data_IF_563303985237
#
_entry.id   IF_563303985237
#
_cell.length_a   1.000
_cell.length_b   1.000
_cell.length_c   1.000
_cell.angle_alpha   90.00
_cell.angle_beta   90.00
_cell.angle_gamma   90.00
#
_symmetry.space_group_name_H-M   'P 1'
#
loop_
_entity.id
_entity.type
_entity.pdbx_description
1 polymer ?
#
# COMPACT_ATOMS: atom_id res chain seq x y z
N UNK A 1 16.00 1.73 -3.69
CA UNK A 1 15.70 0.28 -3.29
C UNK A 1 16.45 -0.30 -4.39
N UNK A 2 17.39 -1.46 -4.04
CA UNK A 2 17.63 -1.99 -5.69
C UNK A 2 17.72 -3.48 -5.25
N UNK A 3 17.56 -3.72 -3.83
CA UNK A 3 17.55 -5.44 -3.08
C UNK A 3 17.73 -5.49 -1.58
N UNK A 4 17.78 -6.79 -1.15
CA UNK A 4 17.29 -7.16 0.01
C UNK A 4 16.00 -6.90 0.79
N UNK A 5 15.41 -6.78 1.83
CA UNK A 5 14.36 -6.59 2.83
C UNK A 5 14.18 -5.48 3.62
N UNK A 6 13.25 -4.46 3.19
CA UNK A 6 13.33 -3.27 4.51
C UNK A 6 11.80 -3.01 4.24
N UNK A 7 11.85 -3.59 6.15
CA UNK A 7 10.71 -3.18 6.71
C UNK A 7 10.38 -1.90 7.84
N UNK A 8 9.11 -1.29 6.68
CA UNK A 8 8.90 -0.08 8.13
C UNK A 8 7.45 -0.36 8.95
N UNK A 9 7.15 0.29 10.03
CA UNK A 9 6.30 -0.20 10.95
C UNK A 9 6.16 1.24 11.22
N UNK A 10 5.41 1.93 11.38
CA UNK A 10 4.64 3.44 11.59
C UNK A 10 5.27 4.45 10.40
N UNK A 11 4.77 5.44 11.00
CA UNK A 11 4.08 6.10 11.98
C UNK A 11 2.77 6.12 12.26
N UNK A 12 1.91 5.86 13.48
CA UNK A 12 0.75 6.01 13.34
C UNK A 12 0.13 6.97 13.67
N UNK A 13 0.68 8.32 13.83
CA UNK A 13 -0.11 9.75 13.48
C UNK A 13 -0.25 9.84 12.05
N UNK A 14 -1.35 10.66 12.03
CA UNK A 14 -1.40 11.38 10.40
C UNK A 14 -0.75 12.31 10.25
N UNK A 15 0.14 12.72 10.99
CA UNK A 15 1.50 14.24 10.40
C UNK A 15 2.29 13.66 9.69
N UNK A 16 2.29 12.63 9.49
CA UNK A 16 3.93 11.65 8.80
C UNK A 16 3.67 10.76 8.07
N UNK A 17 3.62 9.63 7.06
CA UNK A 17 4.21 8.67 6.52
C UNK A 17 5.08 7.77 6.83
N UNK A 18 4.55 6.30 6.16
CA UNK A 18 6.08 5.65 6.63
C UNK A 18 7.15 5.42 5.50
N UNK A 19 6.67 6.12 4.78
CA UNK A 19 7.92 6.97 3.49
C UNK A 19 7.76 8.12 3.33
N UNK A 20 8.91 8.45 3.46
CA UNK A 20 9.28 10.41 3.05
C UNK A 20 10.35 10.31 2.39
N UNK A 21 9.83 10.88 1.35
CA UNK A 21 11.24 11.67 0.69
C UNK A 21 10.70 12.88 -0.52
N UNK A 22 11.58 13.34 -1.51
CA UNK A 22 11.53 14.65 -1.62
C UNK A 22 11.09 14.41 -3.31
N UNK A 23 11.98 14.10 -3.35
CA UNK A 23 11.93 13.64 -5.36
C UNK A 23 11.62 12.21 -5.60
N UNK A 24 12.12 11.42 -5.72
CA UNK A 24 12.21 9.96 -5.79
C UNK A 24 12.75 9.36 -4.86
N UNK A 25 11.82 7.88 -4.60
CA UNK A 25 12.10 6.49 -4.30
C UNK A 25 11.87 5.78 -5.13
N UNK A 26 12.95 5.20 -5.90
CA UNK A 26 12.81 3.85 -6.85
C UNK A 26 13.01 2.71 -6.47
N UNK A 27 12.57 1.80 -6.07
CA UNK A 27 12.04 0.63 -5.91
C UNK A 27 12.73 -0.41 -7.48
N UNK A 28 14.14 -0.99 -7.80
CA UNK A 28 14.43 -1.89 -8.24
C UNK A 28 14.44 -3.84 -8.37
N UNK A 29 14.27 -3.76 -7.17
CA UNK A 29 14.80 -4.96 -6.38
C UNK A 29 14.30 -5.00 -4.86
N UNK A 30 14.10 -6.16 -4.59
CA UNK A 30 13.78 -6.89 -3.29
C UNK A 30 12.92 -7.00 -2.63
N UNK A 31 12.17 -6.75 -1.52
CA UNK A 31 10.71 -6.78 -0.52
C UNK A 31 10.84 -5.47 0.30
N UNK A 32 10.31 -4.96 -0.17
CA UNK A 32 9.68 -3.57 0.34
C UNK A 32 8.34 -3.49 1.03
N UNK A 33 7.97 -3.20 2.68
CA UNK A 33 7.00 -3.17 2.97
C UNK A 33 6.89 -2.43 3.84
N UNK A 34 5.52 -1.17 3.81
CA UNK A 34 5.94 0.26 4.75
C UNK A 34 4.56 0.10 5.40
N UNK A 35 4.18 -0.23 6.68
CA UNK A 35 2.63 -0.20 7.33
C UNK A 35 3.08 1.26 8.13
N UNK A 36 1.47 2.32 8.12
CA UNK A 36 1.56 3.63 8.88
C UNK A 36 0.53 4.11 8.43
N UNK A 37 0.23 5.43 9.05
CA UNK A 37 -0.26 6.21 8.59
C UNK A 37 -0.76 6.40 7.49
N UNK A 38 -2.22 6.74 6.96
CA UNK A 38 -2.55 7.28 5.43
C UNK A 38 -2.55 8.52 5.24
N UNK A 39 -2.50 9.21 6.34
CA UNK A 39 -2.72 11.08 6.28
C UNK A 39 -1.60 11.32 5.47
N UNK A 40 -0.27 11.35 5.25
CA UNK A 40 0.61 11.53 4.25
C UNK A 40 1.24 10.81 3.63
N UNK A 41 0.61 9.87 3.51
CA UNK A 41 1.15 8.32 2.91
C UNK A 41 1.43 8.83 1.06
N UNK A 42 3.19 8.27 1.13
CA UNK A 42 3.36 8.47 0.16
C UNK A 42 3.31 6.94 -0.60
N UNK A 43 3.23 6.64 -2.18
CA UNK A 43 3.65 5.15 -2.67
C UNK A 43 5.46 5.51 -3.49
N UNK A 44 5.59 4.62 -3.40
CA UNK A 44 7.15 4.57 -4.38
C UNK A 44 7.14 5.56 -5.99
N UNK A 45 7.61 5.67 -6.33
CA UNK A 45 7.80 6.55 -7.68
C UNK A 45 7.40 5.74 -9.18
N UNK A 46 6.77 6.13 -9.77
CA UNK A 46 5.98 5.67 -11.13
C UNK A 46 7.01 4.65 -11.86
N UNK A 47 8.30 5.69 -11.78
CA UNK A 47 9.48 5.22 -12.50
C UNK A 47 10.53 4.21 -12.10
N UNK A 48 9.79 3.51 -11.01
CA UNK A 48 10.27 2.12 -10.04
C UNK A 48 9.85 1.15 -11.04
N UNK A 49 11.31 0.00 -11.52
CA UNK A 49 11.02 -1.06 -12.31
C UNK A 49 10.58 -2.20 -11.77
N UNK A 50 10.48 -2.37 -10.28
CA UNK A 50 9.72 -2.96 -9.75
C UNK A 50 8.31 -2.75 -9.37
N UNK A 51 7.30 -3.31 -9.03
CA UNK A 51 5.98 -3.07 -8.87
C UNK A 51 5.41 -3.08 -7.87
N UNK A 52 4.63 -1.85 -6.94
CA UNK A 52 3.70 -1.65 -5.62
C UNK A 52 2.79 -1.24 -5.62
N UNK A 53 1.90 -2.07 -4.70
CA UNK A 53 1.29 -1.86 -4.08
C UNK A 53 0.26 -0.77 -3.26
N UNK A 54 0.14 -0.10 -2.61
CA UNK A 54 -0.48 0.74 -1.53
C UNK A 54 -1.81 0.19 -0.95
N UNK A 55 -1.93 -0.60 0.36
CA UNK A 55 -3.51 -0.49 0.51
C UNK A 55 -3.97 0.11 1.69
N UNK A 56 -4.73 0.98 1.34
CA UNK A 56 -5.10 1.55 1.96
C UNK A 56 -6.84 0.99 2.78
N UNK A 57 -6.52 0.57 4.46
CA UNK A 57 -7.41 -0.71 5.10
C UNK A 57 -6.98 0.13 6.46
N UNK A 58 -8.10 0.23 7.81
CA UNK A 58 -7.65 0.28 8.49
C UNK A 58 -7.33 -1.23 9.64
N UNK A 59 -5.84 -1.20 10.14
CA UNK A 59 -5.80 -2.69 10.96
C UNK A 59 -5.09 -1.76 12.30
N UNK A 60 -5.35 -2.61 13.44
CA UNK A 60 -5.16 -2.43 14.67
C UNK A 60 -3.48 -3.63 14.85
N UNK A 61 -2.38 -3.11 15.25
CA UNK A 61 -1.38 -4.02 15.43
C UNK A 61 -1.35 -5.62 15.43
N UNK A 62 -0.39 -6.52 14.67
CA UNK A 62 -0.84 -7.65 14.68
C UNK A 62 -1.87 -8.42 13.59
N UNK A 63 -2.09 -7.43 12.93
CA UNK A 63 -3.68 -7.46 11.80
C UNK A 63 -2.93 -8.13 10.87
N UNK A 64 -3.25 -9.55 10.49
CA UNK A 64 -2.58 -10.12 9.43
C UNK A 64 -2.87 -9.31 7.88
N UNK A 65 -2.12 -8.80 6.77
CA UNK A 65 -2.53 -8.61 5.55
C UNK A 65 -1.95 -9.50 4.63
N UNK A 66 -2.35 -10.22 3.67
CA UNK A 66 -2.03 -11.39 2.97
C UNK A 66 -2.50 -10.61 1.79
N UNK A 67 -1.53 -11.41 0.71
CA UNK A 67 -1.80 -10.78 -0.71
C UNK A 67 -1.69 -11.85 -1.73
N UNK A 68 -2.31 -12.64 -2.22
CA UNK A 68 -2.24 -13.69 -2.96
C UNK A 68 -2.69 -13.39 -4.71
N UNK A 69 -1.74 -14.55 -5.61
CA UNK A 69 -2.50 -14.11 -7.06
C UNK A 69 -3.73 -14.83 -7.51
N UNK A 70 -3.95 -14.95 -8.47
CA UNK A 70 -5.26 -15.49 -8.94
C UNK A 70 -5.15 -17.07 -8.58
N UNK A 71 -4.20 -17.83 -9.17
CA UNK A 71 -3.62 -19.23 -8.78
C UNK A 71 -4.17 -19.49 -7.09
N UNK A 72 -4.06 -18.66 -6.30
CA UNK A 72 -3.87 -18.89 -4.77
C UNK A 72 -2.64 -18.93 -4.51
N UNK A 73 -1.42 -18.82 -4.93
CA UNK A 73 0.16 -19.10 -4.29
C UNK A 73 -0.24 -17.69 -3.65
N UNK A 74 0.32 -17.55 -2.40
CA UNK A 74 1.00 -17.01 -1.84
C UNK A 74 1.99 -15.71 -1.93
N UNK A 75 1.80 -14.36 -2.54
CA UNK A 75 2.72 -13.48 -2.82
C UNK A 75 3.58 -12.82 -1.61
N UNK A 76 2.46 -12.33 -0.56
CA UNK A 76 3.15 -11.94 0.74
C UNK A 76 2.25 -11.95 1.97
N UNK A 77 2.45 -12.47 3.17
CA UNK A 77 1.76 -12.11 4.33
C UNK A 77 2.29 -11.55 5.53
N UNK A 78 2.13 -10.29 6.13
CA UNK A 78 2.77 -9.30 7.09
C UNK A 78 2.09 -9.13 8.11
N UNK A 79 2.25 -8.91 9.41
CA UNK A 79 1.23 -8.12 10.26
C UNK A 79 1.82 -7.13 10.47
N UNK A 80 1.85 -5.71 10.46
CA UNK A 80 2.31 -4.43 11.60
C UNK A 80 2.58 -4.88 12.63
N UNK A 81 3.15 -4.15 12.93
CA UNK A 81 3.57 -4.34 14.44
C UNK A 81 3.16 -2.94 15.34
N UNK A 82 2.66 -1.91 14.64
CA UNK A 82 1.98 -0.90 14.82
C UNK A 82 0.51 -1.06 14.23
N UNK A 83 -0.95 -0.16 15.11
CA UNK A 83 -1.52 0.45 13.98
C UNK A 83 -1.25 1.66 12.72
N UNK A 84 -2.03 0.77 12.09
CA UNK A 84 -1.97 0.77 10.38
C UNK A 84 -3.04 1.77 9.94
N UNK A 85 -3.06 2.55 8.63
CA UNK A 85 -4.11 2.76 7.76
C UNK A 85 -3.74 2.91 6.28
N UNK A 86 -2.44 2.54 6.11
CA UNK A 86 -2.06 2.62 4.90
C UNK A 86 -0.26 1.72 5.00
N UNK A 87 -0.38 0.25 3.80
CA UNK A 87 0.67 -0.45 3.67
C UNK A 87 0.42 -0.40 2.41
N UNK A 88 2.29 -0.57 2.15
CA UNK A 88 3.01 -0.41 0.97
C UNK A 88 4.00 -1.83 0.52
N UNK A 89 3.45 -2.59 -0.14
CA UNK A 89 4.43 -3.82 -0.07
C UNK A 89 4.91 -3.50 -1.87
N UNK A 90 6.07 -4.12 -2.20
CA UNK A 90 7.00 -4.23 -3.23
C UNK A 90 7.57 -5.28 -3.01
N UNK A 91 7.07 -6.32 -3.77
CA UNK A 91 7.72 -7.75 -4.19
C UNK A 91 8.52 -8.28 -5.52
N UNK A 92 9.42 -8.75 -5.98
CA UNK A 92 9.69 -9.16 -7.34
C UNK A 92 8.60 -10.40 -8.29
N UNK A 93 7.75 -10.71 -7.41
CA UNK A 93 6.17 -11.43 -7.46
C UNK A 93 6.03 -10.61 -7.62
N UNK A 94 5.21 -9.33 -7.82
CA UNK A 94 4.22 -8.53 -7.91
C UNK A 94 4.95 -8.21 -9.41
N UNK A 95 3.72 -8.52 -10.46
CA UNK A 95 4.12 -8.34 -11.84
C UNK A 95 3.15 -7.55 -12.65
N UNK A 96 3.27 -6.51 -13.22
CA UNK A 96 1.78 -5.54 -14.14
C UNK A 96 1.06 -6.91 -15.26
N UNK A 97 -0.31 -6.41 -15.03
CA UNK A 97 -1.09 -7.30 -15.75
C UNK A 97 -1.72 -8.52 -14.93
N UNK A 98 -1.42 -8.86 -13.56
CA UNK A 98 -1.85 -10.11 -13.20
C UNK A 98 -2.69 -9.72 -12.09
N UNK A 99 -3.45 -10.44 -11.84
CA UNK A 99 -4.61 -10.35 -10.57
C UNK A 99 -4.48 -10.87 -9.15
N UNK A 100 -4.74 -9.98 -8.09
CA UNK A 100 -4.39 -9.72 -6.74
C UNK A 100 -5.26 -10.08 -5.83
N UNK A 101 -5.41 -11.14 -4.68
CA UNK A 101 -6.63 -10.31 -3.83
C UNK A 101 -5.99 -10.16 -2.52
N UNK A 102 -5.92 -9.28 -1.92
CA UNK A 102 -6.12 -8.51 -0.53
C UNK A 102 -6.92 -9.41 0.09
N UNK A 103 -6.62 -9.76 1.33
CA UNK A 103 -7.36 -10.67 2.39
C UNK A 103 -6.41 -9.86 3.98
N UNK A 104 -7.31 -9.44 4.85
CA UNK A 104 -7.08 -9.18 6.31
C UNK A 104 -7.32 -9.75 7.32
N UNK A 105 -6.64 -9.96 8.49
CA UNK A 105 -6.87 -11.19 9.57
C UNK A 105 -6.75 -12.03 9.25
N UNK A 106 -7.02 -13.23 9.96
CA UNK A 106 -7.00 -15.12 9.92
C UNK A 106 -5.62 -15.54 10.69
N UNK A 107 -5.39 -16.18 9.94
CA UNK A 107 -3.58 -17.22 11.03
C UNK A 107 -2.66 -16.99 10.16
N UNK A 108 -1.76 -17.62 10.81
CA UNK A 108 -0.31 -18.69 9.94
C UNK A 108 0.11 -19.46 10.88
N UNK A 109 0.74 -20.50 9.87
CA UNK A 109 0.85 -21.99 10.82
C UNK A 109 2.04 -21.81 11.55
N UNK A 110 3.26 -20.62 10.95
CA UNK A 110 4.39 -20.65 11.63
C UNK A 110 4.86 -19.21 11.94
N UNK A 111 6.19 -18.94 12.76
CA UNK A 111 5.75 -18.01 13.54
C UNK A 111 7.08 -16.39 12.08
N UNK A 112 6.51 -15.43 12.57
CA UNK A 112 6.73 -14.46 11.60
C UNK A 112 8.92 -14.19 11.95
N UNK A 113 9.18 -13.39 10.89
CA UNK A 113 10.64 -12.86 11.35
C UNK A 113 10.12 -11.18 11.29
N UNK A 114 10.28 -10.37 12.26
CA UNK A 114 9.69 -8.82 12.25
C UNK A 114 8.69 -8.64 11.25
N UNK A 115 7.75 -9.19 11.52
CA UNK A 115 6.45 -9.43 10.56
C UNK A 115 5.87 -9.92 9.27
N UNK A 116 6.95 -10.37 8.89
CA UNK A 116 6.92 -10.87 7.80
C UNK A 116 6.98 -12.47 7.69
N UNK A 117 5.97 -12.80 7.18
CA UNK A 117 5.83 -14.99 7.42
C UNK A 117 6.22 -15.46 5.92
N UNK A 118 6.93 -16.06 6.12
CA UNK A 118 7.36 -17.13 5.42
C UNK A 118 7.34 -18.68 5.94
N UNK A 119 7.57 -19.46 4.63
CA UNK A 119 7.47 -20.98 4.41
C UNK A 119 6.10 -21.51 5.30
N UNK A 120 5.33 -21.46 5.65
CA UNK A 120 4.17 -21.47 6.15
C UNK A 120 2.66 -21.36 5.36
N UNK A 121 1.60 -21.76 5.96
CA UNK A 121 0.21 -21.40 4.96
C UNK A 121 -0.60 -20.64 5.59
N UNK A 122 -1.32 -19.04 5.40
CA UNK A 122 -2.00 -18.25 5.98
C UNK A 122 -3.75 -18.95 5.52
N UNK A 123 -4.44 -19.02 6.49
CA UNK A 123 -5.71 -19.35 6.64
C UNK A 123 -6.68 -18.40 6.94
N UNK A 124 -8.44 -18.10 6.67
CA UNK A 124 -9.02 -17.81 7.57
C UNK A 124 -9.36 -16.17 7.38
N UNK A 125 -8.32 -15.27 6.57
CA UNK A 125 -9.25 -13.97 6.56
C UNK A 125 -9.85 -13.70 5.92
N UNK A 126 -10.63 -12.41 5.88
CA UNK A 126 -11.41 -11.86 5.30
C UNK A 126 -10.67 -11.46 3.78
N UNK A 127 -11.38 -11.38 2.86
CA UNK A 127 -11.05 -11.13 1.36
C UNK A 127 -11.66 -9.02 1.58
N UNK A 128 -10.46 -8.42 1.62
CA UNK A 128 -10.59 -6.66 1.67
C UNK A 128 -11.30 -6.74 0.08
N UNK A 129 -10.73 -7.30 -1.01
CA UNK A 129 -10.51 -6.37 -2.88
C UNK A 129 -9.81 -7.90 -3.32
N UNK A 130 -10.07 -7.57 -4.69
CA UNK A 130 -9.79 -8.74 -5.53
C UNK A 130 -9.32 -7.28 -6.72
N UNK A 131 -8.45 -7.56 -7.51
CA UNK A 131 -8.18 -6.34 -8.46
C UNK A 131 -6.90 -6.66 -9.64
N UNK A 132 -6.70 -6.48 -10.29
CA UNK A 132 -5.96 -6.70 -11.84
C UNK A 132 -4.51 -5.60 -11.65
N UNK A 133 -3.59 -5.70 -11.16
CA UNK A 133 -2.24 -4.85 -11.02
C UNK A 133 -2.03 -4.12 -12.71
N UNK A 134 -2.73 -2.95 -12.87
CA UNK A 134 -1.98 -2.14 -14.39
C UNK A 134 -1.09 -1.45 -14.55
N UNK A 135 -0.28 -1.12 -13.10
CA UNK A 135 0.52 -0.15 -13.82
C UNK A 135 1.42 -0.51 -12.26
N UNK A 136 2.32 -0.22 -12.48
CA UNK A 136 3.99 0.19 -11.79
C UNK A 136 3.65 0.00 -10.08
N UNK A 137 2.28 1.27 -10.11
CA UNK A 137 2.19 1.70 -9.06
C UNK A 137 0.73 1.80 -8.46
N UNK A 138 0.23 1.27 -8.17
CA UNK A 138 -1.36 1.27 -7.63
C UNK A 138 -1.87 1.44 -6.08
N UNK A 139 -3.07 1.74 -5.94
CA UNK A 139 -3.96 2.12 -4.79
C UNK A 139 -4.53 1.69 -4.50
N UNK A 140 -5.54 0.71 -3.45
CA UNK A 140 -5.94 -0.42 -3.63
C UNK A 140 -6.65 -0.14 -2.18
N UNK A 141 -8.13 -0.23 -2.32
CA UNK A 141 -9.10 0.22 -1.55
C UNK A 141 -9.94 -1.50 -1.11
N UNK A 142 -10.70 -1.53 0.01
CA UNK A 142 -12.05 -2.42 -0.38
C UNK A 142 -12.74 -2.11 -1.50
N UNK A 143 -13.09 -0.73 -2.18
CA UNK A 143 -14.10 -0.98 -3.41
C UNK A 143 -12.79 -1.45 -4.67
N UNK A 144 -11.69 -1.38 -4.50
CA UNK A 144 -11.16 -1.82 -5.66
C UNK A 144 -9.42 -1.00 -5.53
N UNK A 145 -8.90 -1.16 -6.91
CA UNK A 145 -7.79 -0.27 -6.90
C UNK A 145 -7.63 0.51 -8.34
N UNK A 146 -6.89 1.24 -8.09
CA UNK A 146 -6.38 2.62 -9.50
C UNK A 146 -5.35 3.16 -9.37
N UNK A 147 -5.07 3.76 -10.85
CA UNK A 147 -3.72 3.95 -11.03
C UNK A 147 -3.18 5.24 -9.90
N UNK A 148 -2.25 5.38 -9.41
CA UNK A 148 -1.63 6.48 -8.49
C UNK A 148 -1.48 6.16 -7.57
N UNK A 149 0.31 6.49 -6.50
CA UNK A 149 0.53 6.64 -5.85
C UNK A 149 0.65 7.54 -4.70
N UNK A 150 -0.25 8.08 -4.60
CA UNK A 150 -0.75 9.38 -3.25
C UNK A 150 -2.22 9.30 -3.19
N UNK A 151 -3.18 9.48 -2.43
CA UNK A 151 -4.22 10.50 -1.78
C UNK A 151 -3.33 11.28 -1.09
N UNK A 152 -3.21 12.12 -2.11
CA UNK A 152 -2.82 13.30 -1.23
C UNK A 152 -3.67 14.60 -1.01
N UNK A 153 -4.74 14.13 -0.19
CA UNK A 153 -5.27 16.00 -0.05
C UNK A 153 -5.74 16.49 -0.84
N UNK A 154 -5.91 16.09 -2.04
CA UNK A 154 -6.87 17.09 -3.11
C UNK A 154 -8.12 17.00 -2.79
N UNK A 155 -8.38 18.18 -1.73
CA UNK A 155 -9.67 19.50 -1.90
C UNK A 155 -9.60 19.55 -3.51
N UNK A 156 -10.41 19.05 -4.51
CA UNK A 156 -10.90 19.76 -5.42
C UNK A 156 -10.69 21.22 -5.49
N UNK A 157 -9.97 21.48 -6.11
CA UNK A 157 -9.13 23.17 -6.29
C UNK A 157 -10.06 23.45 -7.71
N UNK A 158 -11.49 23.57 -7.54
CA UNK A 158 -12.24 24.23 -8.48
C UNK A 158 -12.08 25.06 -8.98
N UNK A 159 -11.40 25.68 -9.57
CA UNK A 159 -10.75 26.59 -10.61
C UNK A 159 -11.87 26.94 -11.61
N UNK A 160 -12.10 28.03 -11.79
CA UNK A 160 -11.97 29.12 -13.07
C UNK A 160 -13.58 29.48 -13.13
N UNK A 161 -13.90 30.79 -12.81
CA UNK A 161 -13.98 32.22 -13.73
C UNK A 161 -14.56 33.19 -13.34
N UNK A 162 -13.61 34.32 -13.73
CA UNK A 162 -14.20 35.42 -14.52
C UNK A 162 -15.41 35.94 -14.06
N UNK A 163 -15.05 37.36 -13.21
CA UNK A 163 -15.73 38.69 -13.46
C UNK A 163 -17.23 39.04 -13.52
N UNK A 164 -17.69 39.88 -12.19
CA UNK A 164 -17.81 41.20 -12.63
C UNK A 164 -18.01 42.31 -11.39
N UNK A 165 -17.57 43.54 -11.74
CA UNK A 165 -17.68 44.16 -11.02
C UNK A 165 -18.71 44.66 -10.77
N UNK A 166 -18.98 45.19 -9.35
CA UNK A 166 -19.76 46.28 -9.18
C UNK A 166 -19.75 46.97 -7.23
N UNK A 167 -20.04 47.89 -7.47
CA UNK A 167 -19.95 48.43 -6.24
C UNK A 167 -21.09 48.06 -4.71
N UNK A 168 -20.59 48.32 -3.40
CA UNK A 168 -21.89 47.72 -2.51
C UNK A 168 -21.71 49.44 -1.59
N UNK A 169 -23.46 49.57 -1.87
CA UNK A 169 -23.63 50.63 -0.38
C UNK A 169 -22.75 50.89 0.64
#
# INVERSE_FOLDING_TARGET
MSGGTVIVNGPENSGNGALDYDTTFNITGGTFIAAGSSGMAQSPSSSSTQASINIFTNGIANTLVNVTDEPGNEIITFAPSKTFSSIIISTPELQTGNTYTVSTGGNYSLEDIDGLYENGNYSGGSKLTNFTLSSSVMSVTSSGASEGGSMNGGMPGGGGMGGNRTPRP
#
